data_IF_888697481179
#
_entry.id   IF_888697481179
#
_cell.length_a   1.000
_cell.length_b   1.000
_cell.length_c   1.000
_cell.angle_alpha   90.00
_cell.angle_beta   90.00
_cell.angle_gamma   90.00
#
_symmetry.space_group_name_H-M   'P 1'
#
loop_
_entity.id
_entity.type
_entity.pdbx_description
1 polymer ?
#
# COMPACT_ATOMS: atom_id res chain seq x y z
N UNK A 1 -9.54 -25.40 10.92
CA UNK A 1 -9.61 -23.72 11.61
C UNK A 1 -7.88 -23.25 11.57
N UNK A 2 -7.25 -23.54 11.32
CA UNK A 2 -5.96 -22.95 11.33
C UNK A 2 -5.60 -22.82 9.49
N UNK A 3 -5.95 -23.70 8.86
CA UNK A 3 -5.53 -23.77 7.38
C UNK A 3 -7.04 -22.30 6.84
N UNK A 4 -8.15 -22.40 7.33
CA UNK A 4 -9.18 -21.45 6.71
C UNK A 4 -8.67 -19.92 7.55
N UNK A 5 -7.96 -19.46 8.34
CA UNK A 5 -7.33 -18.54 9.13
C UNK A 5 -5.90 -18.07 8.81
N UNK A 6 -5.45 -18.91 8.24
CA UNK A 6 -4.29 -18.36 8.04
C UNK A 6 -3.09 -19.02 6.19
N UNK A 7 -3.56 -20.15 6.26
CA UNK A 7 -3.29 -20.69 4.71
C UNK A 7 -4.38 -20.93 3.59
N UNK A 8 -5.22 -20.25 4.01
CA UNK A 8 -6.72 -19.95 2.67
C UNK A 8 -6.19 -19.11 1.88
N UNK A 9 -6.33 -17.87 2.40
CA UNK A 9 -6.29 -16.44 1.70
C UNK A 9 -4.34 -16.33 0.97
N UNK A 10 -3.27 -16.78 1.82
CA UNK A 10 -1.91 -17.00 0.98
C UNK A 10 -2.38 -18.07 -0.68
N UNK A 11 -3.16 -18.75 -0.41
CA UNK A 11 -3.28 -19.91 -1.21
C UNK A 11 -4.10 -19.31 -2.45
N UNK A 12 -5.07 -18.42 -2.16
CA UNK A 12 -6.22 -17.85 -2.64
C UNK A 12 -4.96 -16.70 -3.74
N UNK A 13 -3.89 -16.45 -3.35
CA UNK A 13 -3.38 -15.52 -4.29
C UNK A 13 -1.96 -15.85 -4.66
N UNK A 14 -1.81 -17.36 -4.69
CA UNK A 14 -0.66 -17.93 -4.86
C UNK A 14 0.41 -17.60 -4.08
N UNK A 15 0.35 -17.40 -3.14
CA UNK A 15 1.75 -17.47 -2.06
C UNK A 15 1.51 -18.40 -1.18
N UNK A 16 2.90 -18.54 -0.22
CA UNK A 16 2.99 -19.11 0.83
C UNK A 16 2.88 -18.10 2.07
N UNK A 17 2.54 -19.24 3.13
CA UNK A 17 1.86 -18.32 4.26
C UNK A 17 3.65 -17.04 4.49
N UNK A 18 4.64 -17.59 4.77
CA UNK A 18 5.47 -16.97 4.87
C UNK A 18 6.11 -15.42 4.17
N UNK A 19 5.81 -15.57 2.58
CA UNK A 19 5.56 -14.68 1.80
C UNK A 19 4.38 -13.66 2.16
N UNK A 20 3.28 -13.92 2.19
CA UNK A 20 2.24 -13.29 2.65
C UNK A 20 2.55 -12.83 3.79
N UNK A 21 2.61 -13.22 4.84
CA UNK A 21 3.09 -12.42 6.14
C UNK A 21 4.39 -11.51 5.77
N UNK A 22 5.70 -11.93 5.33
CA UNK A 22 6.28 -10.92 5.44
C UNK A 22 6.10 -9.27 4.45
N UNK A 23 5.06 -9.82 3.51
CA UNK A 23 4.42 -8.48 2.36
C UNK A 23 3.79 -7.72 3.35
N UNK A 24 2.58 -8.25 3.75
CA UNK A 24 1.40 -7.97 4.83
C UNK A 24 2.04 -7.21 5.72
N UNK A 25 2.91 -7.51 6.42
CA UNK A 25 3.39 -6.84 7.78
C UNK A 25 4.68 -6.15 7.40
N UNK A 26 4.99 -5.93 6.12
CA UNK A 26 5.91 -4.84 5.57
C UNK A 26 5.23 -3.63 5.42
N UNK A 27 3.52 -3.95 4.51
CA UNK A 27 2.72 -3.02 4.28
C UNK A 27 1.85 -2.13 5.44
N UNK A 28 1.89 -3.11 6.42
CA UNK A 28 1.00 -2.32 7.31
C UNK A 28 2.64 -1.64 8.41
N UNK A 29 4.00 -1.63 8.33
CA UNK A 29 4.50 -1.04 8.82
C UNK A 29 5.02 0.34 8.18
N UNK A 30 4.95 0.51 6.83
CA UNK A 30 5.14 1.31 6.07
C UNK A 30 3.75 2.41 6.08
N UNK A 31 2.76 1.49 6.38
CA UNK A 31 1.56 2.50 6.68
C UNK A 31 1.43 3.17 8.00
N UNK A 32 1.51 3.44 8.97
CA UNK A 32 2.08 3.41 10.04
C UNK A 32 2.84 4.41 10.22
N UNK A 33 3.89 3.74 9.75
CA UNK A 33 4.86 5.16 10.12
C UNK A 33 4.51 6.22 8.77
N UNK A 34 3.92 6.27 7.44
CA UNK A 34 3.55 7.18 6.26
C UNK A 34 2.02 8.08 7.26
N UNK A 35 1.28 6.95 8.13
CA UNK A 35 0.26 7.87 9.00
C UNK A 35 0.64 8.39 10.19
N UNK A 36 1.94 8.26 10.92
CA UNK A 36 2.64 9.06 11.73
C UNK A 36 3.13 10.34 11.06
N UNK A 37 3.53 9.93 10.00
CA UNK A 37 4.21 11.16 9.09
C UNK A 37 3.24 12.22 8.82
N UNK A 38 1.86 11.71 8.47
CA UNK A 38 0.67 12.56 8.13
C UNK A 38 0.26 13.17 9.27
N UNK A 39 0.42 12.68 10.22
CA UNK A 39 0.15 13.29 11.80
C UNK A 39 0.78 14.71 12.00
N UNK A 40 2.49 14.33 12.13
CA UNK A 40 3.55 15.36 12.14
C UNK A 40 2.87 16.40 11.19
N UNK A 41 2.82 16.36 10.00
CA UNK A 41 2.36 16.87 9.02
C UNK A 41 1.39 18.01 9.52
N UNK A 42 0.36 17.14 9.93
CA UNK A 42 -0.59 18.29 10.36
C UNK A 42 -0.48 18.71 11.10
N UNK A 43 0.45 19.05 12.29
CA UNK A 43 0.57 19.59 13.30
C UNK A 43 1.93 20.83 13.18
N UNK A 44 2.85 20.27 11.96
CA UNK A 44 3.75 21.08 11.60
C UNK A 44 3.83 20.93 9.83
N UNK A 45 3.23 22.01 9.24
CA UNK A 45 2.74 21.78 7.56
C UNK A 45 4.24 21.48 6.59
N UNK A 46 5.31 22.34 7.40
CA UNK A 46 6.49 22.42 6.66
C UNK A 46 7.45 20.52 6.82
N UNK A 47 6.81 19.89 7.30
CA UNK A 47 7.18 18.47 7.76
C UNK A 47 6.65 17.46 7.06
N UNK A 48 7.22 16.57 6.07
CA UNK A 48 6.67 15.18 5.31
C UNK A 48 6.17 15.31 4.38
N UNK A 49 5.86 17.32 3.67
CA UNK A 49 5.17 16.80 2.76
C UNK A 49 4.34 16.22 1.39
N UNK A 50 5.05 15.05 1.43
CA UNK A 50 4.97 14.30 -0.08
C UNK A 50 5.23 12.66 0.95
N UNK A 51 5.39 12.29 2.08
CA UNK A 51 5.78 11.29 2.62
C UNK A 51 3.98 10.45 2.70
N UNK A 52 3.13 10.97 2.90
CA UNK A 52 2.30 10.31 3.20
C UNK A 52 1.11 9.64 1.80
N UNK A 53 1.73 10.81 0.79
CA UNK A 53 1.07 10.19 -0.76
C UNK A 53 1.94 9.84 -1.54
N UNK A 54 3.57 9.65 -1.39
CA UNK A 54 4.50 8.92 -1.94
C UNK A 54 4.13 7.73 -1.65
N UNK A 55 3.88 7.34 -0.07
CA UNK A 55 3.94 5.84 0.68
C UNK A 55 2.72 5.39 -0.06
N UNK A 56 1.53 5.94 -0.37
CA UNK A 56 0.02 5.41 -0.75
C UNK A 56 0.81 5.18 -1.94
N UNK A 57 0.94 5.71 -3.05
CA UNK A 57 0.75 5.57 -4.72
C UNK A 57 2.13 4.34 -4.93
N UNK A 58 3.37 4.40 -3.94
CA UNK A 58 3.98 3.03 -3.88
C UNK A 58 3.54 1.40 -3.69
N UNK A 59 2.66 1.76 -2.73
CA UNK A 59 1.61 0.46 -2.29
C UNK A 59 0.91 -0.11 -2.86
N UNK A 60 0.45 0.85 -3.43
CA UNK A 60 -0.51 0.52 -4.19
C UNK A 60 -0.53 0.31 -5.72
N UNK A 61 0.76 0.84 -5.87
CA UNK A 61 1.29 0.08 -7.73
C UNK A 61 1.92 -1.10 -7.13
N UNK A 62 3.09 -1.25 -6.01
CA UNK A 62 3.07 -2.65 -5.52
C UNK A 62 2.04 -3.76 -5.38
N UNK A 63 0.76 -3.57 -4.79
CA UNK A 63 -0.58 -4.32 -4.59
C UNK A 63 -0.84 -4.19 -6.00
N UNK A 64 -1.00 -3.88 -7.39
CA UNK A 64 -1.22 -3.97 -8.27
C UNK A 64 -0.78 -5.09 -9.02
N UNK A 65 0.71 -5.26 -8.94
CA UNK A 65 1.67 -6.23 -9.78
C UNK A 65 1.34 -7.15 -9.39
N UNK A 66 0.62 -7.40 -8.01
CA UNK A 66 0.14 -8.53 -7.24
C UNK A 66 -1.08 -9.16 -7.99
N UNK A 67 -1.91 -8.63 -8.74
CA UNK A 67 -3.09 -8.62 -9.05
C UNK A 67 -3.24 -8.72 -10.83
N UNK A 68 -2.87 -10.34 -11.35
CA UNK A 68 -2.56 -10.17 -12.48
C UNK A 68 -3.48 -9.94 -13.72
N UNK A 69 -4.78 -9.67 -13.17
CA UNK A 69 -6.06 -9.24 -14.13
C UNK A 69 -5.98 -7.80 -13.73
N UNK A 70 -5.84 -7.26 -13.40
CA UNK A 70 -5.35 -5.63 -13.20
C UNK A 70 -3.88 -5.22 -13.68
N UNK A 71 -2.94 -5.69 -13.98
CA UNK A 71 -1.56 -5.54 -14.84
C UNK A 71 -1.52 -4.58 -16.27
N UNK A 72 -2.75 -4.86 -16.60
CA UNK A 72 -3.06 -4.19 -18.15
C UNK A 72 -3.65 -2.80 -18.33
N UNK A 73 -4.53 -2.97 -16.55
CA UNK A 73 -5.12 -1.24 -16.61
C UNK A 73 -4.20 -0.26 -16.29
N UNK A 74 -4.08 0.91 -16.12
CA UNK A 74 -2.99 2.08 -15.99
C UNK A 74 -3.82 2.05 -14.66
N UNK A 75 -2.59 2.41 -13.97
CA UNK A 75 -2.80 2.78 -12.30
C UNK A 75 -3.53 4.04 -11.99
N UNK A 76 -4.57 3.98 -11.49
CA UNK A 76 -5.33 5.46 -10.59
C UNK A 76 -4.97 6.49 -10.43
N UNK A 77 -3.47 6.57 -10.33
CA UNK A 77 -2.55 7.58 -9.36
C UNK A 77 -1.98 8.17 -10.44
N UNK A 78 -2.02 7.38 -12.14
CA UNK A 78 -1.38 8.03 -13.32
C UNK A 78 -2.12 8.91 -14.14
N UNK A 79 -3.87 8.10 -13.94
CA UNK A 79 -4.22 9.05 -14.22
C UNK A 79 -4.33 10.27 -13.88
N UNK A 80 -4.97 11.74 -14.78
CA UNK A 80 -4.88 13.12 -14.66
C UNK A 80 -5.86 13.17 -13.04
N UNK A 81 -6.93 12.57 -13.39
CA UNK A 81 -8.17 12.86 -12.57
C UNK A 81 -8.12 12.46 -11.10
N UNK A 82 -6.80 11.60 -10.93
CA UNK A 82 -6.47 10.58 -9.64
C UNK A 82 -5.26 11.35 -9.33
N UNK A 83 -4.62 12.35 -9.90
CA UNK A 83 -3.17 12.64 -9.55
C UNK A 83 -3.48 13.34 -8.42
N UNK A 84 -2.89 13.68 -6.51
CA UNK A 84 -3.65 14.54 -5.76
C UNK A 84 -2.56 15.83 -6.13
N UNK A 85 -2.84 16.46 -6.66
CA UNK A 85 -1.93 17.92 -6.46
C UNK A 85 -1.83 18.09 -4.74
N UNK A 86 -2.37 17.85 -4.14
CA UNK A 86 -2.50 17.57 -2.36
C UNK A 86 -1.25 17.09 -1.77
N UNK A 87 -0.47 17.75 -1.56
CA UNK A 87 0.39 17.53 -0.43
C UNK A 87 0.72 16.48 0.79
N UNK A 88 0.56 15.85 1.35
CA UNK A 88 0.46 15.00 2.50
C UNK A 88 1.85 13.75 2.58
#
# INVERSE_FOLDING_TARGET
>A
MIDRLFLQHPRDVNESYGQHFQVATRFGFLMVRAGFACMVHGLVPAFFTRTGSATVKRLYGEMRQRQPDLAEQQPAYLSPQWRPDYEI
#
